data_IF_431118282845
#
_entry.id   IF_431118282845
#
_cell.length_a   1.000
_cell.length_b   1.000
_cell.length_c   1.000
_cell.angle_alpha   90.00
_cell.angle_beta   90.00
_cell.angle_gamma   90.00
#
_symmetry.space_group_name_H-M   'P 1'
#
loop_
_entity.id
_entity.type
_entity.pdbx_description
1 polymer ?
#
# COMPACT_ATOMS: atom_id res chain seq x y z
N UNK A 1 -8.63 7.82 -15.41
CA UNK A 1 -7.85 8.24 -14.24
C UNK A 1 -6.98 7.43 -13.41
N UNK A 2 -6.34 7.22 -12.40
CA UNK A 2 -5.48 6.85 -12.07
C UNK A 2 -5.76 6.54 -10.16
N UNK A 3 -6.49 5.21 -9.75
CA UNK A 3 -6.64 4.69 -8.36
C UNK A 3 -4.89 4.79 -7.71
N UNK A 4 -4.79 5.30 -7.05
CA UNK A 4 -2.91 5.41 -7.03
C UNK A 4 -2.82 5.16 -5.08
N UNK A 5 -2.51 3.89 -4.54
CA UNK A 5 -2.52 3.14 -3.37
C UNK A 5 -1.27 3.30 -2.67
N UNK A 6 -1.19 4.05 -1.86
CA UNK A 6 0.14 4.05 -0.85
C UNK A 6 0.71 3.31 -0.33
N UNK A 7 2.19 3.30 -0.05
CA UNK A 7 3.16 2.38 0.41
C UNK A 7 3.00 2.70 1.57
N UNK A 8 4.04 1.90 2.35
CA UNK A 8 3.98 1.67 3.92
C UNK A 8 4.28 -0.11 4.31
N UNK A 9 4.85 -0.92 3.68
CA UNK A 9 4.74 -2.31 4.69
C UNK A 9 3.38 -2.77 5.00
N UNK A 10 2.11 -2.40 4.44
CA UNK A 10 0.65 -2.87 5.37
C UNK A 10 0.76 -2.22 6.40
N UNK A 11 1.41 -1.37 7.49
CA UNK A 11 1.35 -1.13 8.45
C UNK A 11 1.68 0.39 9.06
N UNK A 12 2.44 1.29 7.89
CA UNK A 12 2.54 2.50 8.06
C UNK A 12 2.06 3.42 6.64
N UNK A 13 1.83 4.89 6.77
CA UNK A 13 1.68 5.70 5.82
C UNK A 13 0.42 5.91 5.55
N UNK A 14 0.05 6.90 4.80
CA UNK A 14 -1.81 7.21 4.69
C UNK A 14 -1.45 7.55 3.41
N UNK A 15 -2.52 7.89 2.70
CA UNK A 15 -2.50 8.58 1.36
C UNK A 15 -2.43 10.02 1.26
N UNK A 16 -2.24 10.88 2.36
CA UNK A 16 -1.37 11.95 2.69
C UNK A 16 -0.01 11.91 1.87
N UNK A 17 0.66 10.63 2.17
CA UNK A 17 1.90 10.58 2.01
C UNK A 17 2.49 10.60 0.49
N UNK A 18 1.88 10.13 -0.36
CA UNK A 18 1.87 10.42 -1.49
C UNK A 18 0.89 11.32 -2.10
N UNK A 19 0.68 12.43 -1.73
CA UNK A 19 -0.46 13.90 -2.25
C UNK A 19 0.49 14.21 -3.59
N UNK A 20 1.98 14.66 -3.52
CA UNK A 20 2.65 15.75 -4.09
C UNK A 20 3.16 14.99 -5.40
N UNK A 21 3.63 13.85 -5.18
CA UNK A 21 3.16 12.84 -6.73
C UNK A 21 2.10 12.27 -7.11
N UNK A 22 1.43 12.48 -6.30
CA UNK A 22 -0.16 12.18 -7.01
C UNK A 22 -0.98 13.32 -8.19
N UNK A 23 -0.24 14.68 -7.39
CA UNK A 23 -0.83 15.73 -7.70
C UNK A 23 0.10 16.12 -9.56
N UNK A 24 1.63 15.58 -9.25
CA UNK A 24 2.67 15.45 -10.30
C UNK A 24 2.27 15.01 -11.41
N UNK A 25 1.41 13.53 -11.44
CA UNK A 25 1.12 12.44 -12.45
C UNK A 25 -0.67 12.87 -12.37
N UNK A 26 -1.02 14.05 -11.88
CA UNK A 26 -2.33 14.49 -12.55
C UNK A 26 -1.98 15.28 -13.19
N UNK A 27 -1.43 16.43 -13.10
CA UNK A 27 -0.56 17.46 -14.09
C UNK A 27 -0.68 16.73 -15.24
N UNK A 28 0.95 15.60 -15.84
CA UNK A 28 1.52 15.19 -16.44
C UNK A 28 0.78 14.28 -17.28
N UNK A 29 -0.33 13.54 -16.72
CA UNK A 29 -0.95 12.86 -17.02
C UNK A 29 -2.63 13.16 -17.94
N UNK A 30 -2.88 14.48 -17.51
CA UNK A 30 -4.38 15.22 -17.53
C UNK A 30 -5.43 14.11 -17.09
N UNK A 31 -5.09 13.42 -16.26
CA UNK A 31 -6.62 13.05 -15.43
C UNK A 31 -6.54 13.03 -14.39
N UNK A 32 -7.28 12.57 -13.56
CA UNK A 32 -7.79 13.05 -12.16
C UNK A 32 -6.83 11.53 -11.60
N UNK A 33 -6.32 11.70 -10.56
CA UNK A 33 -5.54 10.59 -9.67
C UNK A 33 -5.93 10.66 -8.24
N UNK A 34 -6.80 9.98 -7.73
CA UNK A 34 -7.68 8.92 -6.58
C UNK A 34 -6.57 8.41 -5.51
N UNK A 35 -6.39 8.58 -4.54
CA UNK A 35 -5.79 8.08 -3.41
C UNK A 35 -6.64 7.72 -1.82
N UNK A 36 -6.69 6.15 -2.22
CA UNK A 36 -7.57 5.47 -0.71
C UNK A 36 -6.62 5.94 0.09
N UNK A 37 -7.06 6.17 1.51
CA UNK A 37 -6.62 5.35 2.65
C UNK A 37 -7.05 4.23 2.77
N UNK A 38 -6.66 3.18 3.51
CA UNK A 38 -6.56 1.57 4.08
C UNK A 38 -6.20 1.44 4.58
N UNK A 39 -7.11 0.38 5.67
CA UNK A 39 -6.48 0.41 7.19
C UNK A 39 -5.31 -0.67 7.13
N UNK A 40 -5.10 -0.56 8.32
CA UNK A 40 -3.28 -0.72 8.93
C UNK A 40 -3.47 -1.92 9.61
N UNK A 41 -2.22 -3.02 8.99
CA UNK A 41 -1.88 -3.46 10.56
C UNK A 41 -1.11 -3.24 11.51
N UNK A 42 -0.82 -3.43 12.61
CA UNK A 42 -2.03 -4.60 12.90
C UNK A 42 -3.06 -5.07 13.26
N UNK A 43 -3.52 -3.47 13.78
CA UNK A 43 -5.22 -3.10 14.21
C UNK A 43 -6.08 -4.20 12.96
N UNK A 44 -5.49 -3.85 11.67
CA UNK A 44 -6.55 -4.41 10.79
C UNK A 44 -5.75 -5.38 9.66
N UNK A 45 -5.69 -6.85 9.77
CA UNK A 45 -4.38 -7.60 9.58
C UNK A 45 -5.36 -7.94 8.20
N UNK A 46 -4.33 -8.69 7.41
CA UNK A 46 -4.82 -9.05 5.89
C UNK A 46 -5.93 -9.89 5.77
N UNK A 47 -7.08 -9.83 5.11
CA UNK A 47 -7.41 -8.65 3.85
C UNK A 47 -7.50 -7.46 4.44
N UNK A 48 -7.32 -6.68 5.09
CA UNK A 48 -8.56 -5.28 5.86
C UNK A 48 -7.92 -4.16 4.48
N UNK A 49 -6.40 -4.30 4.49
CA UNK A 49 -6.55 -3.11 3.22
C UNK A 49 -6.75 -3.61 1.92
N UNK A 50 -6.78 -4.88 1.03
CA UNK A 50 -7.16 -5.07 0.25
C UNK A 50 -8.92 -5.10 -0.22
N UNK A 51 -9.74 -5.27 0.97
CA UNK A 51 -10.98 -5.04 0.84
C UNK A 51 -11.31 -3.27 1.06
N UNK A 52 -10.69 -2.66 1.49
CA UNK A 52 -10.85 -1.26 1.74
C UNK A 52 -10.23 -0.59 -0.11
N UNK A 53 -9.34 -1.31 -0.44
CA UNK A 53 -8.93 -0.64 -2.14
C UNK A 53 -10.08 -1.34 -2.56
N UNK A 54 -10.88 -2.38 -2.64
CA UNK A 54 -11.95 -2.98 -3.56
C UNK A 54 -13.20 -2.02 -3.19
N UNK A 55 -13.23 -1.82 -2.23
CA UNK A 55 -14.42 -0.72 -2.27
C UNK A 55 -14.31 0.91 -2.86
N UNK A 56 -12.94 1.16 -2.37
CA UNK A 56 -12.61 2.53 -3.31
C UNK A 56 -12.58 2.60 -4.62
N UNK A 57 -12.48 1.32 -5.48
CA UNK A 57 -12.61 0.88 -6.62
C UNK A 57 -13.51 0.63 -6.60
N UNK A 58 -15.06 0.00 -6.53
CA UNK A 58 -16.28 -0.03 -6.76
C UNK A 58 -16.54 1.48 -6.31
N UNK A 59 -16.50 2.28 -5.33
CA UNK A 59 -17.05 3.86 -5.38
C UNK A 59 -16.30 4.56 -6.73
N UNK A 60 -14.99 4.50 -7.33
CA UNK A 60 -14.49 4.43 -8.51
C UNK A 60 -15.30 4.71 -9.53
N UNK A 61 -15.64 3.56 -9.71
CA UNK A 61 -16.35 3.20 -10.84
C UNK A 61 -17.64 3.83 -10.90
N UNK A 62 -18.67 3.59 -9.43
CA UNK A 62 -19.81 4.38 -9.63
C UNK A 62 -19.80 5.88 -10.00
N UNK A 63 -18.78 6.48 -9.25
CA UNK A 63 -18.62 7.87 -9.62
C UNK A 63 -17.85 8.50 -10.35
N UNK A 64 -17.52 7.66 -11.31
CA UNK A 64 -16.71 8.12 -12.66
C UNK A 64 -17.02 9.03 -13.53
N UNK A 65 -18.46 9.07 -13.89
CA UNK A 65 -19.07 10.44 -14.66
C UNK A 65 -18.92 11.45 -13.78
N UNK A 66 -19.24 11.60 -12.68
CA UNK A 66 -19.39 12.59 -11.73
C UNK A 66 -17.89 13.22 -11.68
N UNK A 67 -17.04 12.52 -12.36
CA UNK A 67 -15.45 13.13 -12.60
C UNK A 67 -14.91 13.40 -13.40
N UNK A 68 -15.98 13.47 -13.94
CA UNK A 68 -15.25 12.95 -15.96
C UNK A 68 -14.71 12.25 -16.25
N UNK A 69 -14.68 10.66 -15.52
CA UNK A 69 -13.24 9.31 -16.00
C UNK A 69 -14.70 8.58 -16.49
N UNK A 70 -13.93 8.18 -18.14
CA UNK A 70 -13.88 7.17 -18.37
C UNK A 70 -14.18 5.50 -17.55
N UNK A 71 -14.87 4.67 -17.14
CA UNK A 71 -14.78 3.61 -16.46
C UNK A 71 -13.67 2.47 -17.08
N UNK A 72 -13.64 2.62 -18.18
CA UNK A 72 -13.12 1.53 -19.35
C UNK A 72 -11.50 1.58 -18.86
N UNK A 73 -10.71 3.47 -18.59
CA UNK A 73 -10.07 3.69 -18.68
C UNK A 73 -9.64 4.06 -17.52
N UNK A 74 -9.31 3.15 -16.37
CA UNK A 74 -9.31 3.50 -14.92
C UNK A 74 -7.66 3.34 -14.83
N UNK A 75 -6.48 3.39 -14.45
CA UNK A 75 -5.34 2.73 -14.09
C UNK A 75 -5.15 2.52 -12.60
N UNK A 76 -5.01 1.15 -12.29
CA UNK A 76 -4.20 1.12 -10.73
C UNK A 76 -3.08 1.31 -10.84
N UNK A 77 -2.58 1.59 -9.73
CA UNK A 77 -1.19 1.41 -9.16
C UNK A 77 -1.07 1.67 -7.73
N UNK A 78 0.17 1.75 -7.52
CA UNK A 78 1.20 1.70 -5.83
C UNK A 78 2.53 1.74 -5.87
N UNK A 79 2.73 2.05 -4.83
CA UNK A 79 4.32 1.85 -4.32
C UNK A 79 4.46 1.38 -3.26
N UNK A 80 5.51 0.27 -3.52
CA UNK A 80 6.00 -0.81 -2.62
C UNK A 80 5.20 -1.87 -1.87
N UNK A 81 4.07 -1.65 -0.94
CA UNK A 81 2.95 -2.46 -0.39
C UNK A 81 1.97 -2.04 -1.36
N UNK A 82 1.90 -0.50 -1.47
CA UNK A 82 0.48 -0.45 -2.52
C UNK A 82 0.60 -0.92 -3.44
N UNK A 83 1.89 -1.12 -4.37
CA UNK A 83 2.05 -1.44 -5.44
C UNK A 83 1.45 -3.32 -5.18
N UNK A 84 1.92 -3.96 -4.65
CA UNK A 84 1.64 -5.41 -3.62
C UNK A 84 -0.77 -5.67 -3.76
N UNK A 85 -0.73 -4.59 -3.19
CA UNK A 85 -2.12 -4.01 -2.73
C UNK A 85 -3.11 -4.28 -4.48
N UNK A 86 -2.51 -2.75 -5.60
CA UNK A 86 -2.71 -2.87 -6.56
C UNK A 86 -2.62 -4.21 -7.61
N UNK A 87 -1.58 -4.71 -7.50
CA UNK A 87 -1.99 -6.20 -8.14
C UNK A 87 -2.60 -7.71 -7.70
N UNK A 88 -2.80 -7.31 -6.49
CA UNK A 88 -3.69 -8.36 -5.60
C UNK A 88 -5.59 -7.56 -5.89
N UNK A 89 -5.97 -6.33 -6.07
CA UNK A 89 -6.81 -5.76 -6.02
C UNK A 89 -7.01 -6.24 -7.92
N UNK A 90 -6.48 -6.29 -9.13
CA UNK A 90 -6.81 -6.80 -10.21
C UNK A 90 -6.54 -7.82 -10.18
N UNK A 91 -6.50 -8.96 -9.84
CA UNK A 91 -6.59 -10.15 -9.43
C UNK A 91 -8.30 -10.64 -8.85
N UNK A 92 -8.37 -9.58 -7.78
CA UNK A 92 -9.59 -9.72 -6.99
C UNK A 92 -10.37 -9.82 -8.02
N UNK A 93 -10.88 -8.29 -8.62
CA UNK A 93 -11.40 -7.95 -9.87
C UNK A 93 -11.49 -8.54 -10.94
N UNK A 94 -10.77 -9.64 -10.90
CA UNK A 94 -10.62 -10.65 -12.17
C UNK A 94 -11.43 -12.18 -11.68
N UNK A 95 -11.24 -12.43 -10.54
CA UNK A 95 -11.79 -13.19 -9.94
C UNK A 95 -13.19 -13.08 -9.63
N UNK A 96 -13.95 -11.88 -9.20
CA UNK A 96 -14.97 -11.54 -9.31
C UNK A 96 -15.83 -10.79 -10.64
N UNK A 97 -15.51 -11.11 -11.36
CA UNK A 97 -16.07 -10.77 -12.79
C UNK A 97 -16.31 -9.53 -13.24
N UNK A 98 -15.17 -8.20 -12.42
CA UNK A 98 -15.58 -6.88 -12.12
C UNK A 98 -15.63 -6.15 -13.63
N UNK A 99 -14.91 -4.90 -13.83
CA UNK A 99 -14.07 -3.55 -14.79
C UNK A 99 -13.01 -3.91 -14.30
N UNK A 100 -12.22 -4.16 -15.36
CA UNK A 100 -10.80 -4.18 -15.60
C UNK A 100 -10.15 -2.88 -15.36
N UNK A 101 -8.91 -3.04 -14.61
CA UNK A 101 -8.43 -1.76 -14.61
C UNK A 101 -8.00 -1.58 -16.58
N UNK A 102 -7.80 -0.44 -17.26
CA UNK A 102 -6.55 -0.34 -18.18
C UNK A 102 -5.34 -1.22 -17.99
N UNK A 103 -4.86 0.05 -17.14
CA UNK A 103 -3.34 -0.60 -16.68
C UNK A 103 -3.34 -1.13 -15.34
N UNK A 104 -1.49 -1.30 -14.65
CA UNK A 104 -1.22 -1.63 -13.49
C UNK A 104 -0.14 -0.86 -13.50
N UNK A 105 0.04 0.45 -12.42
CA UNK A 105 1.57 1.21 -12.13
C UNK A 105 1.99 0.46 -11.16
N UNK A 106 2.83 0.16 -11.25
CA UNK A 106 3.75 -1.09 -10.20
C UNK A 106 4.60 -0.10 -9.99
N UNK A 107 5.07 0.05 -8.94
CA UNK A 107 6.64 0.99 -8.68
C UNK A 107 6.85 0.30 -7.60
N UNK A 108 8.19 -0.46 -7.52
CA UNK A 108 8.72 -0.99 -6.75
C UNK A 108 8.10 -2.32 -5.88
N UNK A 109 6.94 -3.17 -6.36
CA UNK A 109 5.63 -3.51 -5.84
C UNK A 109 6.29 -4.81 -4.86
N UNK A 110 5.67 -4.94 -3.53
CA UNK A 110 6.14 -6.35 -2.58
C UNK A 110 4.56 -7.45 -3.78
N UNK A 111 5.34 -8.13 -4.23
CA UNK A 111 4.89 -9.30 -4.78
C UNK A 111 5.15 -10.45 -4.14
N UNK A 112 5.80 -10.75 -3.80
CA UNK A 112 6.26 -12.17 -3.02
C UNK A 112 6.47 -12.07 -1.33
N UNK A 113 6.48 -13.22 -0.84
CA UNK A 113 7.09 -12.72 0.66
C UNK A 113 7.88 -13.46 1.01
N UNK A 114 8.37 -14.72 -0.43
CA UNK A 114 9.87 -14.97 -0.21
C UNK A 114 10.52 -13.44 -0.99
N UNK A 115 11.97 -13.27 -0.38
CA UNK A 115 13.16 -12.63 -0.55
C UNK A 115 13.75 -13.91 -0.92
N UNK A 116 13.94 -13.19 -2.43
CA UNK A 116 15.11 -13.84 -3.36
C UNK A 116 15.88 -15.43 -2.89
N UNK A 117 14.79 -16.03 -3.20
CA UNK A 117 15.34 -17.36 -3.00
C UNK A 117 17.00 -18.06 -3.81
N UNK A 118 17.32 -17.34 -4.65
CA UNK A 118 18.66 -16.99 -5.21
C UNK A 118 19.74 -15.78 -4.09
N UNK A 119 20.35 -17.08 -2.79
CA UNK A 119 21.19 -16.44 -1.99
C UNK A 119 22.32 -16.30 -2.76
N UNK A 120 22.42 -16.67 -3.98
CA UNK A 120 23.98 -16.20 -4.55
C UNK A 120 23.55 -14.88 -4.83
N UNK A 121 22.73 -13.99 -5.09
CA UNK A 121 22.80 -12.08 -5.53
C UNK A 121 22.76 -11.78 -4.10
N UNK A 122 23.08 -12.29 -3.40
CA UNK A 122 22.88 -11.34 -1.77
C UNK A 122 24.16 -10.58 -1.72
N UNK A 123 24.38 -9.54 -2.04
CA UNK A 123 25.61 -8.82 -1.66
C UNK A 123 25.42 -8.45 -0.37
N UNK A 124 26.55 -8.40 0.23
CA UNK A 124 25.86 -8.28 1.64
C UNK A 124 25.94 -7.00 2.70
N UNK A 125 24.96 -6.70 1.97
CA UNK A 125 24.39 -5.20 2.37
C UNK A 125 22.87 -5.33 1.99
N UNK A 126 21.85 -6.60 1.60
CA UNK A 126 20.98 -6.30 1.42
C UNK A 126 19.92 -5.69 2.84
N UNK A 127 18.86 -4.75 3.09
CA UNK A 127 18.09 -4.44 3.54
C UNK A 127 16.76 -5.04 3.45
N UNK A 128 16.23 -6.22 4.31
CA UNK A 128 15.64 -6.93 4.11
C UNK A 128 14.24 -6.50 5.11
N UNK A 129 13.19 -6.40 4.56
CA UNK A 129 12.04 -6.34 5.66
C UNK A 129 11.79 -7.53 5.95
N UNK A 130 11.90 -8.21 7.30
CA UNK A 130 11.71 -9.78 7.21
C UNK A 130 10.28 -9.37 8.45
N UNK A 131 9.04 -10.10 7.59
CA UNK A 131 8.21 -9.93 9.03
C UNK A 131 8.15 -10.99 9.56
N UNK A 132 8.29 -11.72 10.91
CA UNK A 132 8.39 -12.20 11.57
C UNK A 132 7.18 -13.02 12.06
N UNK A 133 6.88 -13.99 11.57
CA UNK A 133 5.09 -14.68 11.61
C UNK A 133 5.86 -15.83 12.53
N UNK A 134 6.51 -15.63 14.09
CA UNK A 134 6.95 -16.59 15.07
C UNK A 134 6.30 -16.41 16.39
N UNK A 135 5.24 -15.46 16.24
CA UNK A 135 4.48 -14.70 17.55
C UNK A 135 3.40 -14.16 17.14
N UNK A 136 2.21 -14.71 16.61
CA UNK A 136 0.74 -14.07 16.39
C UNK A 136 0.05 -13.51 17.41
N UNK A 137 0.55 -13.67 18.56
CA UNK A 137 -0.19 -12.79 19.82
C UNK A 137 0.57 -11.62 20.08
N UNK A 138 1.65 -11.29 19.82
CA UNK A 138 2.27 -9.88 20.81
C UNK A 138 2.57 -9.45 18.97
N UNK A 139 2.14 -7.85 18.72
CA UNK A 139 2.60 -7.14 17.71
C UNK A 139 4.03 -6.67 18.05
N UNK A 140 5.32 -7.43 17.71
CA UNK A 140 6.53 -7.01 18.06
C UNK A 140 7.13 -6.77 16.79
N UNK A 141 7.01 -5.02 16.07
CA UNK A 141 7.85 -4.90 15.25
C UNK A 141 9.43 -4.99 15.72
N UNK A 142 9.81 -5.80 14.65
CA UNK A 142 11.78 -5.71 14.85
C UNK A 142 12.17 -5.42 13.48
N UNK A 143 12.47 -4.10 14.11
CA UNK A 143 13.09 -3.31 12.23
C UNK A 143 14.54 -3.91 12.05
N UNK A 144 14.70 -3.85 11.00
CA UNK A 144 16.17 -3.61 10.41
C UNK A 144 17.00 -4.73 11.16
N UNK A 145 17.58 -5.71 10.65
CA UNK A 145 18.40 -6.36 10.85
C UNK A 145 19.25 -6.66 9.51
N UNK A 146 20.28 -5.94 9.66
CA UNK A 146 21.33 -5.69 8.92
C UNK A 146 22.06 -7.10 9.18
N UNK A 147 21.94 -7.89 7.73
CA UNK A 147 22.66 -9.51 8.01
C UNK A 147 24.02 -9.39 8.23
N UNK A 148 24.35 -9.13 9.07
CA UNK A 148 26.48 -9.11 8.25
C UNK A 148 26.68 -10.60 8.58
N UNK A 149 27.49 -10.69 7.32
CA UNK A 149 27.49 -12.64 6.76
C UNK A 149 28.46 -13.15 7.90
N UNK A 150 27.97 -13.88 8.34
CA UNK A 150 28.56 -14.99 9.26
C UNK A 150 28.77 -15.08 10.87
N UNK A 151 27.61 -14.70 11.45
CA UNK A 151 27.42 -14.51 12.79
C UNK A 151 26.27 -16.23 13.27
N UNK A 152 26.65 -17.16 13.60
CA UNK A 152 25.99 -18.48 13.99
C UNK A 152 25.09 -17.61 15.34
N UNK A 153 23.98 -17.61 15.63
CA UNK A 153 22.35 -17.31 15.92
C UNK A 153 22.75 -16.05 16.68
N UNK A 154 21.56 -15.25 16.62
CA UNK A 154 20.90 -13.95 16.95
C UNK A 154 21.47 -13.90 18.64
N UNK A 155 22.34 -13.42 19.15
CA UNK A 155 22.36 -12.58 20.57
C UNK A 155 21.97 -11.50 20.60
N UNK A 156 20.80 -11.50 21.88
CA UNK A 156 19.32 -11.14 22.38
C UNK A 156 19.62 -9.93 22.03
N UNK A 157 19.00 -8.69 21.13
CA UNK A 157 19.25 -7.23 21.17
C UNK A 157 17.92 -6.90 22.48
N UNK A 158 18.48 -6.36 23.44
CA UNK A 158 17.45 -6.25 24.74
C UNK A 158 15.95 -4.92 24.30
N UNK A 159 14.92 -5.70 25.02
CA UNK A 159 13.84 -5.43 25.06
C UNK A 159 13.69 -4.65 25.79
N UNK A 160 13.58 -2.93 25.52
CA UNK A 160 12.59 -1.94 26.12
C UNK A 160 11.07 -2.07 26.00
N UNK A 161 10.61 -2.55 27.17
CA UNK A 161 9.10 -2.68 27.28
C UNK A 161 8.81 -0.66 27.50
N UNK A 162 7.87 -0.35 26.26
CA UNK A 162 7.01 0.83 26.61
C UNK A 162 6.45 0.88 27.49
N UNK A 163 6.23 1.95 29.03
CA UNK A 163 5.23 1.83 29.79
C UNK A 163 3.67 2.42 28.95
N UNK A 164 3.10 1.60 29.91
CA UNK A 164 1.07 2.15 29.60
C UNK A 164 1.19 3.81 29.27
N UNK A 165 0.62 3.57 27.72
CA UNK A 165 -0.21 4.83 27.40
C UNK A 165 -1.48 4.68 27.00
N UNK A 166 -2.48 4.41 27.74
CA UNK A 166 -3.76 4.93 27.91
C UNK A 166 -3.59 6.27 27.65
N UNK A 167 -4.85 6.65 26.40
CA UNK A 167 -5.60 8.23 26.54
C UNK A 167 -4.83 8.64 25.16
N UNK A 168 -5.37 8.33 24.10
CA UNK A 168 -5.74 9.35 23.45
C UNK A 168 -6.87 8.73 21.68
N UNK A 169 -7.41 8.19 22.39
CA UNK A 169 -8.25 7.75 21.46
C UNK A 169 -9.91 8.73 20.80
N UNK A 170 -9.78 8.98 19.61
CA UNK A 170 -10.84 9.99 19.38
C UNK A 170 -11.64 9.57 17.66
N UNK A 171 -12.23 8.27 17.37
CA UNK A 171 -13.14 8.57 16.41
C UNK A 171 -13.04 8.62 15.23
N UNK A 172 -13.72 7.45 14.57
CA UNK A 172 -14.06 7.44 13.39
C UNK A 172 -13.46 6.89 11.70
N UNK A 173 -13.73 5.77 11.26
CA UNK A 173 -13.45 4.88 10.30
C UNK A 173 -14.43 5.31 8.82
N UNK A 174 -13.82 6.03 7.85
CA UNK A 174 -14.34 6.29 6.60
C UNK A 174 -13.12 5.99 5.93
N UNK A 175 -13.17 5.22 4.67
CA UNK A 175 -12.03 5.05 3.60
C UNK A 175 -11.79 6.52 2.94
N UNK A 176 -10.96 7.04 3.74
CA UNK A 176 -10.48 9.23 2.72
C UNK A 176 -10.58 8.81 1.22
N UNK A 177 -10.56 8.73 0.45
CA UNK A 177 -10.28 8.54 -0.72
C UNK A 177 -9.84 10.57 -1.25
N UNK A 178 -8.59 10.76 -1.43
CA UNK A 178 -8.20 12.10 -1.60
C UNK A 178 -8.25 12.12 -3.75
N UNK A 179 -8.95 13.28 -3.70
CA UNK A 179 -8.88 13.47 -5.39
C UNK A 179 -7.98 14.45 -5.42
N UNK A 180 -7.04 14.01 -7.08
CA UNK A 180 -6.12 15.13 -7.38
C UNK A 180 -6.81 15.46 -8.86
N UNK A 181 -6.85 16.46 -8.87
CA UNK A 181 -7.61 17.18 -10.84
C UNK A 181 -6.40 17.84 -11.45
N UNK A 182 -6.22 17.94 -12.28
CA UNK A 182 -4.67 18.57 -13.78
C UNK A 182 -5.76 20.23 -13.40
N UNK A 183 -5.19 21.26 -13.48
CA UNK A 183 -5.39 22.30 -13.25
C UNK A 183 -5.87 22.84 -14.98
N UNK A 184 -7.40 23.26 -15.12
CA UNK A 184 -7.97 22.84 -16.00
C UNK A 184 -7.35 23.41 -17.34
N UNK A 185 -8.05 22.38 -18.26
CA UNK A 185 -8.36 23.03 -19.39
C UNK A 185 -9.24 23.92 -19.07
N UNK A 186 -9.26 25.25 -19.35
CA UNK A 186 -10.26 26.23 -19.69
C UNK A 186 -11.37 25.47 -20.60
N UNK A 187 -12.48 26.06 -20.46
CA UNK A 187 -13.17 25.87 -21.38
C UNK A 187 -13.09 26.46 -22.65
#
# INVERSE_FOLDING_TARGET
AVLMIHGGGYVLGTNKDILMKAVGLARESGVPVFCPGYRLGPEDPLPAGLDDCHQAWTWLLQNASNHGVDPTKIVIGGYSAGGGLAAALAQRIHDDGGTQPAAQLLVYPMLDDATANRRELDKPRHRVWLFSLAEPQKGQLTAICQLASGASKPSACSTVAPRSMSAMYGSSTSVGISVMKPKGSVP
#
